data_IF_137616897680
#
_entry.id   IF_137616897680
#
_cell.length_a   1.000
_cell.length_b   1.000
_cell.length_c   1.000
_cell.angle_alpha   90.00
_cell.angle_beta   90.00
_cell.angle_gamma   90.00
#
_symmetry.space_group_name_H-M   'P 1'
#
loop_
_entity.id
_entity.type
_entity.pdbx_description
1 polymer ?
#
# COMPACT_ATOMS: atom_id res chain seq x y z
N UNK A 1 -16.26 -33.84 -34.34
CA UNK A 1 -16.48 -32.27 -34.18
C UNK A 1 -17.64 -31.86 -34.56
N UNK A 2 -18.60 -31.62 -33.05
CA UNK A 2 -20.19 -30.80 -33.60
C UNK A 2 -19.67 -29.78 -34.40
N UNK A 3 -20.50 -29.46 -35.65
CA UNK A 3 -20.65 -28.40 -36.20
C UNK A 3 -21.02 -27.11 -35.87
N UNK A 4 -20.36 -26.10 -35.37
CA UNK A 4 -20.86 -25.07 -34.31
C UNK A 4 -21.75 -24.16 -35.88
N UNK A 5 -23.04 -23.71 -35.32
CA UNK A 5 -24.04 -23.68 -35.99
C UNK A 5 -23.86 -22.09 -36.73
N UNK A 6 -23.75 -21.75 -37.92
CA UNK A 6 -23.57 -20.77 -38.56
C UNK A 6 -24.30 -19.52 -37.91
N UNK A 7 -25.47 -19.59 -36.84
CA UNK A 7 -26.37 -18.92 -36.48
C UNK A 7 -25.88 -18.26 -35.11
N UNK A 8 -24.24 -18.62 -34.75
CA UNK A 8 -23.92 -18.27 -32.90
C UNK A 8 -23.71 -16.77 -33.06
N UNK A 9 -24.01 -16.23 -32.38
CA UNK A 9 -23.41 -14.94 -32.24
C UNK A 9 -22.13 -15.03 -31.65
N UNK A 10 -21.30 -13.87 -32.10
CA UNK A 10 -20.03 -13.48 -31.73
C UNK A 10 -20.03 -12.98 -30.26
N UNK A 11 -19.14 -13.45 -29.47
CA UNK A 11 -18.82 -13.07 -28.28
C UNK A 11 -17.94 -11.89 -28.34
N UNK A 12 -17.43 -11.45 -29.24
CA UNK A 12 -16.32 -10.53 -29.57
C UNK A 12 -17.60 -8.79 -29.35
N UNK A 13 -17.04 -7.78 -28.34
CA UNK A 13 -17.54 -6.68 -28.26
C UNK A 13 -16.81 -5.76 -28.95
N UNK A 14 -17.99 -4.87 -29.81
CA UNK A 14 -17.25 -3.38 -29.82
C UNK A 14 -16.14 -2.63 -28.93
N UNK A 15 -15.80 -1.99 -29.53
CA UNK A 15 -15.36 -1.07 -28.59
C UNK A 15 -16.35 0.35 -28.33
N UNK A 16 -17.14 0.60 -28.94
CA UNK A 16 -18.65 1.30 -28.70
C UNK A 16 -19.64 0.82 -27.59
N UNK A 17 -19.44 -0.61 -27.63
CA UNK A 17 -20.51 -1.00 -26.63
C UNK A 17 -19.45 -1.36 -25.24
N UNK A 18 -18.33 -1.75 -25.34
CA UNK A 18 -17.39 -1.58 -24.38
C UNK A 18 -17.57 -0.36 -23.32
N UNK A 19 -17.08 0.99 -24.29
CA UNK A 19 -17.34 1.84 -23.52
C UNK A 19 -18.61 2.55 -23.32
N UNK A 20 -19.49 2.15 -24.00
CA UNK A 20 -21.23 2.00 -23.07
C UNK A 20 -21.61 1.54 -21.86
N UNK A 21 -21.10 0.24 -21.56
CA UNK A 21 -20.69 -0.44 -20.67
C UNK A 21 -20.42 0.12 -19.68
N UNK A 22 -18.89 0.06 -19.62
CA UNK A 22 -18.08 0.99 -18.93
C UNK A 22 -18.59 2.34 -18.30
N UNK A 23 -19.11 2.84 -18.85
CA UNK A 23 -20.02 4.66 -18.67
C UNK A 23 -21.45 4.22 -18.15
N UNK A 24 -22.41 3.32 -18.80
CA UNK A 24 -23.22 2.83 -17.81
C UNK A 24 -23.00 2.03 -16.23
N UNK A 25 -22.14 1.41 -16.19
CA UNK A 25 -21.98 0.51 -14.82
C UNK A 25 -21.41 1.97 -14.02
N UNK A 26 -20.39 2.98 -14.52
CA UNK A 26 -19.98 4.14 -13.89
C UNK A 26 -21.46 4.86 -12.84
N UNK A 27 -22.15 5.07 -13.83
CA UNK A 27 -23.32 6.20 -13.66
C UNK A 27 -24.52 5.61 -12.84
N UNK A 28 -24.66 4.17 -12.74
CA UNK A 28 -25.07 3.00 -11.97
C UNK A 28 -24.77 3.45 -10.72
N UNK A 29 -23.04 3.10 -10.58
CA UNK A 29 -22.81 2.95 -9.12
C UNK A 29 -22.70 4.73 -8.68
N UNK A 30 -22.28 5.83 -9.31
CA UNK A 30 -22.82 7.47 -8.91
C UNK A 30 -23.94 7.13 -8.42
N UNK A 31 -24.94 6.38 -9.06
CA UNK A 31 -26.29 7.12 -8.52
C UNK A 31 -26.52 6.55 -7.21
N UNK A 32 -26.15 4.95 -7.44
CA UNK A 32 -26.36 3.92 -6.38
C UNK A 32 -25.48 4.89 -4.49
N UNK A 33 -24.65 5.62 -4.88
CA UNK A 33 -23.88 6.27 -3.86
C UNK A 33 -24.52 7.33 -3.40
N UNK A 34 -25.15 8.46 -4.40
CA UNK A 34 -26.16 9.32 -4.49
C UNK A 34 -27.27 8.71 -2.97
N UNK A 35 -28.02 7.87 -4.27
CA UNK A 35 -29.26 7.08 -3.07
C UNK A 35 -29.00 7.11 -1.58
N UNK A 36 -27.67 6.07 -1.63
CA UNK A 36 -27.18 5.62 -0.05
C UNK A 36 -27.13 6.73 0.68
N UNK A 37 -26.52 7.84 0.34
CA UNK A 37 -25.86 9.27 0.52
C UNK A 37 -27.36 10.06 1.27
N UNK A 38 -28.10 9.81 0.74
CA UNK A 38 -29.63 10.34 1.20
C UNK A 38 -30.44 9.61 1.70
N UNK A 39 -30.24 8.20 2.09
CA UNK A 39 -30.65 7.16 2.66
C UNK A 39 -30.24 7.83 4.09
N UNK A 40 -28.52 7.50 4.11
CA UNK A 40 -27.97 8.28 5.30
C UNK A 40 -28.26 9.45 5.98
N UNK A 41 -28.68 10.02 5.09
CA UNK A 41 -29.11 12.05 5.46
C UNK A 41 -30.65 11.41 6.73
N UNK A 42 -31.26 10.80 5.95
CA UNK A 42 -32.88 10.46 6.31
C UNK A 42 -32.66 9.51 7.72
N UNK A 43 -31.50 9.54 7.95
CA UNK A 43 -31.18 8.66 9.15
C UNK A 43 -31.67 6.91 9.57
N UNK A 44 -31.97 6.52 7.49
CA UNK A 44 -31.96 4.74 7.47
C UNK A 44 -30.14 4.31 7.15
N UNK A 45 -30.11 3.94 8.06
CA UNK A 45 -28.94 2.79 7.53
C UNK A 45 -28.88 1.83 6.68
N UNK A 46 -28.34 1.17 5.56
CA UNK A 46 -29.02 -0.33 5.80
C UNK A 46 -28.37 -0.98 6.51
N UNK A 47 -29.38 -2.14 6.29
CA UNK A 47 -29.33 -3.47 6.53
C UNK A 47 -28.09 -4.15 6.54
N UNK A 48 -27.14 -4.15 7.71
CA UNK A 48 -25.66 -5.03 7.43
C UNK A 48 -26.20 -6.38 7.12
N UNK A 49 -25.90 -7.43 6.23
CA UNK A 49 -26.13 -8.34 5.66
C UNK A 49 -26.14 -9.43 6.87
N UNK A 50 -26.83 -10.30 7.73
CA UNK A 50 -27.02 -11.24 8.53
C UNK A 50 -25.76 -12.63 8.37
N UNK A 51 -25.22 -12.83 9.50
CA UNK A 51 -24.02 -13.55 9.38
C UNK A 51 -24.79 -15.10 9.25
N UNK A 52 -24.41 -15.79 7.86
CA UNK A 52 -25.17 -16.63 7.86
C UNK A 52 -25.28 -18.06 9.19
N UNK A 53 -23.65 -17.73 9.49
CA UNK A 53 -24.09 -18.31 11.30
C UNK A 53 -23.17 -19.55 10.65
N UNK A 54 -22.83 -20.31 12.51
CA UNK A 54 -22.21 -21.78 12.10
C UNK A 54 -23.22 -22.69 12.15
N UNK A 55 -22.50 -23.38 10.85
CA UNK A 55 -23.78 -24.69 11.14
C UNK A 55 -23.74 -25.71 11.71
N UNK A 56 -25.02 -26.23 12.34
CA UNK A 56 -25.27 -27.22 13.01
C UNK A 56 -24.40 -28.43 13.01
N UNK A 57 -23.86 -28.96 12.02
CA UNK A 57 -23.43 -30.59 12.16
C UNK A 57 -21.27 -30.04 12.34
N UNK A 58 -21.00 -29.10 12.55
CA UNK A 58 -19.98 -28.81 12.81
C UNK A 58 -19.20 -29.47 14.38
N UNK A 59 -18.70 -30.48 14.47
CA UNK A 59 -17.98 -30.67 15.46
C UNK A 59 -17.44 -30.20 16.93
N UNK A 60 -17.20 -29.15 16.51
CA UNK A 60 -16.07 -28.53 17.31
C UNK A 60 -17.00 -26.93 17.48
N UNK A 61 -18.69 -27.04 17.15
CA UNK A 61 -19.45 -25.86 17.45
C UNK A 61 -19.05 -25.39 18.82
N UNK A 62 -19.59 -26.39 19.77
CA UNK A 62 -19.11 -25.81 21.10
C UNK A 62 -17.96 -24.90 21.60
N UNK A 63 -17.25 -25.65 21.34
CA UNK A 63 -15.86 -25.31 21.82
C UNK A 63 -15.28 -23.53 20.93
N UNK A 64 -16.10 -23.60 19.65
CA UNK A 64 -15.63 -22.35 19.06
C UNK A 64 -16.47 -21.23 19.80
N UNK A 65 -17.87 -21.58 19.94
CA UNK A 65 -18.74 -20.69 20.68
C UNK A 65 -18.03 -20.05 21.87
N UNK A 66 -17.10 -21.17 22.62
CA UNK A 66 -16.69 -20.91 23.83
C UNK A 66 -15.51 -19.56 23.54
N UNK A 67 -14.79 -20.05 23.01
CA UNK A 67 -13.56 -19.38 22.58
C UNK A 67 -14.02 -18.05 21.81
N UNK A 68 -15.29 -17.43 20.98
CA UNK A 68 -15.73 -16.32 20.57
C UNK A 68 -16.58 -15.55 21.66
N UNK A 69 -17.27 -16.00 23.02
CA UNK A 69 -17.26 -15.92 24.18
C UNK A 69 -16.18 -14.73 24.77
N UNK A 70 -15.48 -15.93 25.12
CA UNK A 70 -14.19 -15.24 25.74
C UNK A 70 -13.41 -14.29 24.95
N UNK A 71 -12.96 -14.21 23.73
CA UNK A 71 -12.61 -13.06 22.86
C UNK A 71 -13.44 -11.72 23.06
N UNK A 72 -14.92 -11.97 22.78
CA UNK A 72 -15.85 -10.85 23.27
C UNK A 72 -15.53 -10.26 24.79
N UNK A 73 -15.61 -11.02 25.64
CA UNK A 73 -15.51 -10.76 27.23
C UNK A 73 -14.50 -10.37 27.23
N UNK A 74 -13.33 -10.44 26.60
CA UNK A 74 -12.07 -9.95 26.86
C UNK A 74 -11.80 -8.25 25.86
N UNK A 75 -12.22 -8.30 24.87
CA UNK A 75 -12.97 -7.34 24.36
C UNK A 75 -13.58 -5.81 25.30
N UNK A 76 -14.68 -6.14 25.62
CA UNK A 76 -15.40 -5.52 26.44
C UNK A 76 -14.75 -5.61 27.64
N UNK A 77 -14.15 -6.07 28.19
CA UNK A 77 -13.34 -5.82 29.26
C UNK A 77 -12.17 -4.83 28.93
N UNK A 78 -11.62 -4.96 27.97
CA UNK A 78 -10.45 -3.84 27.33
C UNK A 78 -11.05 -2.49 27.26
N UNK A 79 -12.14 -2.28 26.63
CA UNK A 79 -13.32 -1.26 26.57
C UNK A 79 -13.31 -0.39 27.62
N UNK A 80 -13.42 -1.25 28.39
CA UNK A 80 -14.33 -0.70 29.55
C UNK A 80 -13.12 -0.24 30.81
N UNK A 81 -12.58 -1.16 30.60
CA UNK A 81 -10.81 -0.55 31.09
C UNK A 81 -10.25 1.13 30.92
N UNK A 82 -10.20 1.04 29.18
CA UNK A 82 -9.72 2.25 28.73
C UNK A 82 -10.63 3.40 28.85
N UNK A 83 -12.38 3.30 29.30
CA UNK A 83 -13.32 4.15 29.15
C UNK A 83 -13.32 5.07 30.95
N UNK A 84 -12.99 3.43 31.39
CA UNK A 84 -12.45 4.40 33.08
C UNK A 84 -11.38 5.15 33.34
N UNK A 85 -10.26 4.58 32.56
CA UNK A 85 -8.83 5.10 32.01
C UNK A 85 -9.02 6.59 31.95
N UNK A 86 -9.66 6.70 30.74
CA UNK A 86 -10.36 8.41 30.30
C UNK A 86 -11.20 8.83 30.86
N UNK A 87 -12.32 8.51 31.66
CA UNK A 87 -12.57 9.09 32.88
C UNK A 87 -11.48 9.76 33.80
N UNK A 88 -10.42 8.72 34.79
CA UNK A 88 -9.66 8.90 35.70
C UNK A 88 -8.66 10.26 34.85
N UNK A 89 -8.66 10.32 34.08
CA UNK A 89 -7.70 11.14 33.28
C UNK A 89 -7.96 12.38 33.09
N UNK A 90 -9.50 12.36 33.19
CA UNK A 90 -9.83 13.84 32.83
C UNK A 90 -10.24 13.97 34.13
N UNK A 91 -10.43 13.61 35.29
CA UNK A 91 -10.55 13.96 36.66
C UNK A 91 -9.64 14.13 37.12
N UNK A 92 -8.14 13.66 36.95
CA UNK A 92 -7.08 14.04 37.34
C UNK A 92 -6.15 15.51 36.96
N UNK A 93 -6.60 15.78 35.50
CA UNK A 93 -6.83 17.03 34.84
C UNK A 93 -7.30 18.15 35.70
N UNK A 94 -8.77 17.73 36.16
CA UNK A 94 -9.61 18.94 36.60
C UNK A 94 -8.75 19.34 38.61
N UNK A 95 -8.02 18.56 38.58
CA UNK A 95 -7.10 18.96 40.40
C UNK A 95 -5.74 19.17 39.97
N UNK A 96 -5.13 19.62 38.91
CA UNK A 96 -3.96 19.75 38.74
C UNK A 96 -3.92 21.13 38.41
N UNK A 97 -5.23 22.04 38.25
CA UNK A 97 -4.78 23.54 38.16
C UNK A 97 -5.28 24.02 39.41
N UNK A 98 -4.93 23.42 40.50
CA UNK A 98 -5.03 24.10 42.16
C UNK A 98 -3.20 24.19 42.53
N UNK A 99 -2.61 23.45 41.74
CA UNK A 99 -1.14 23.20 42.38
C UNK A 99 -0.06 23.52 41.46
N UNK A 100 0.32 25.06 41.90
CA UNK A 100 1.68 24.78 40.81
C UNK A 100 2.16 26.25 40.70
N UNK A 101 2.25 27.00 42.00
CA UNK A 101 2.96 28.12 41.76
C UNK A 101 4.44 28.06 42.40
N UNK A 102 5.54 27.96 41.36
CA UNK A 102 6.85 28.19 41.62
C UNK A 102 7.51 27.37 41.51
N UNK A 103 9.14 28.12 40.92
CA UNK A 103 10.59 27.07 39.74
C UNK A 103 10.59 27.42 38.50
N UNK A 104 10.70 28.78 38.07
CA UNK A 104 10.49 28.51 36.83
C UNK A 104 12.20 28.47 36.02
N UNK A 105 13.01 28.11 36.94
CA UNK A 105 14.45 27.85 35.70
C UNK A 105 14.74 26.81 35.64
N UNK A 106 14.64 25.64 36.72
CA UNK A 106 14.79 24.19 36.68
C UNK A 106 13.70 23.58 36.08
N UNK A 107 12.72 24.08 35.70
CA UNK A 107 11.54 23.46 34.70
C UNK A 107 11.69 24.03 33.52
N UNK A 108 12.47 24.95 33.35
CA UNK A 108 12.51 25.53 31.78
C UNK A 108 13.79 24.88 30.89
N UNK A 109 15.14 24.63 32.24
CA UNK A 109 15.72 23.42 31.89
C UNK A 109 15.60 22.14 31.56
N UNK A 110 14.93 21.40 32.91
CA UNK A 110 13.94 20.03 32.13
C UNK A 110 13.48 20.06 30.88
N UNK A 111 12.46 21.14 30.88
CA UNK A 111 11.61 20.83 29.36
C UNK A 111 12.32 21.15 28.22
N UNK A 112 13.60 21.91 28.14
CA UNK A 112 14.53 22.14 27.15
C UNK A 112 14.89 20.63 26.58
N UNK A 113 15.97 20.03 27.99
CA UNK A 113 16.33 18.73 27.87
C UNK A 113 15.31 17.81 27.42
N UNK A 114 13.74 17.41 27.63
CA UNK A 114 12.92 16.44 27.81
C UNK A 114 12.73 17.19 26.12
N UNK A 115 12.58 18.38 25.25
CA UNK A 115 12.58 18.44 24.09
C UNK A 115 13.66 17.84 23.50
N UNK A 116 14.52 17.82 23.55
CA UNK A 116 15.70 17.39 22.78
C UNK A 116 15.23 15.84 22.76
N UNK A 117 15.37 15.48 23.49
CA UNK A 117 14.83 14.11 24.07
C UNK A 117 13.86 13.62 23.42
N UNK A 118 12.75 13.75 23.34
CA UNK A 118 11.41 13.34 22.10
C UNK A 118 11.88 13.69 20.94
N UNK A 119 12.81 14.65 20.58
CA UNK A 119 13.11 14.46 19.36
C UNK A 119 14.03 13.84 19.01
N UNK A 120 14.90 13.29 18.92
CA UNK A 120 15.96 12.02 18.82
C UNK A 120 14.79 10.72 19.30
N UNK A 121 14.19 10.51 20.56
CA UNK A 121 13.13 9.95 20.19
C UNK A 121 11.85 9.64 19.01
N UNK A 122 11.73 10.65 18.63
CA UNK A 122 10.66 10.76 17.34
C UNK A 122 11.77 10.58 16.23
N UNK A 123 12.95 11.35 15.48
CA UNK A 123 13.39 10.61 14.61
C UNK A 123 13.54 8.91 14.09
N UNK A 124 13.95 8.08 15.72
CA UNK A 124 14.22 7.22 15.79
C UNK A 124 13.21 6.41 15.71
N UNK A 125 11.94 6.74 16.44
CA UNK A 125 10.54 6.08 16.39
C UNK A 125 9.60 6.66 14.39
N UNK A 126 10.55 7.47 14.26
CA UNK A 126 10.15 7.65 12.65
C UNK A 126 10.81 6.48 11.84
N UNK A 127 12.19 6.20 11.75
CA UNK A 127 12.79 5.26 11.08
C UNK A 127 12.43 3.71 11.82
N UNK A 128 11.88 3.66 13.45
CA UNK A 128 11.42 2.40 13.38
C UNK A 128 10.03 1.93 12.89
N UNK A 129 9.10 3.00 12.30
CA UNK A 129 7.94 3.19 12.10
C UNK A 129 7.57 3.16 10.48
N UNK A 130 9.21 3.44 9.66
CA UNK A 130 9.27 3.41 8.38
C UNK A 130 9.76 2.40 8.31
N UNK A 131 10.73 1.70 9.37
CA UNK A 131 11.00 0.01 9.08
C UNK A 131 9.64 -1.14 8.66
N UNK A 132 8.72 -1.06 9.92
CA UNK A 132 7.68 -2.21 10.44
C UNK A 132 6.61 -1.43 9.40
N UNK A 133 6.37 -0.14 8.64
CA UNK A 133 5.52 0.23 7.53
C UNK A 133 6.32 -1.14 6.02
N UNK A 134 7.46 -1.43 6.04
CA UNK A 134 7.75 -2.18 5.11
C UNK A 134 7.18 -3.61 5.09
N UNK A 135 7.29 -3.98 6.61
CA UNK A 135 6.62 -5.57 6.71
C UNK A 135 5.35 -5.83 6.81
N UNK A 136 4.34 -4.68 6.77
CA UNK A 136 2.50 -4.64 6.71
C UNK A 136 1.83 -4.90 5.50
N UNK A 137 2.97 -3.51 4.64
CA UNK A 137 1.68 -3.25 3.01
C UNK A 137 2.27 -4.45 2.27
N UNK A 138 0.56 -5.27 2.36
CA UNK A 138 0.70 -5.96 1.35
C UNK A 138 -0.74 -5.90 0.23
N UNK A 139 -0.72 -4.20 -0.39
CA UNK A 139 -1.43 -3.38 -0.86
C UNK A 139 -0.94 -3.19 -2.39
N UNK A 140 -0.99 -4.11 -3.11
CA UNK A 140 -0.75 -3.72 -4.57
C UNK A 140 -1.54 -2.98 -5.02
N UNK A 141 -1.58 -1.56 -4.89
CA UNK A 141 -2.13 -0.69 -5.47
C UNK A 141 -0.91 -0.06 -5.77
N UNK A 142 -0.98 0.77 -7.49
CA UNK A 142 -0.03 1.77 -7.94
C UNK A 142 0.79 2.55 -6.93
N UNK A 143 -0.59 3.48 -6.28
CA UNK A 143 0.33 4.26 -5.61
C UNK A 143 0.75 3.81 -4.46
N UNK A 144 0.71 3.05 -3.32
CA UNK A 144 1.68 1.83 -2.44
C UNK A 144 2.86 1.89 -3.40
N UNK A 145 2.86 0.96 -4.45
CA UNK A 145 4.17 0.75 -4.95
C UNK A 145 5.09 1.99 -5.49
N UNK A 146 4.23 3.43 -5.82
CA UNK A 146 5.49 4.66 -5.92
C UNK A 146 5.84 5.38 -4.72
N UNK A 147 4.90 4.93 -3.85
CA UNK A 147 5.28 5.40 -2.28
C UNK A 147 6.51 4.63 -1.99
N UNK A 148 6.38 3.35 -2.00
CA UNK A 148 7.65 2.91 -1.60
C UNK A 148 9.06 2.26 -2.12
N UNK A 149 9.07 2.95 -3.64
CA UNK A 149 9.92 3.11 -4.75
C UNK A 149 10.97 4.34 -4.04
N UNK A 150 10.01 5.91 -4.02
CA UNK A 150 10.53 6.52 -3.76
C UNK A 150 11.35 6.60 -2.73
N UNK A 151 10.91 5.95 -1.05
CA UNK A 151 11.52 5.84 0.19
C UNK A 151 12.59 4.58 -0.56
N UNK A 152 13.04 3.91 -1.04
CA UNK A 152 14.03 2.70 -1.21
C UNK A 152 15.26 3.48 -2.18
N UNK A 153 14.68 4.66 -3.07
CA UNK A 153 15.42 5.31 -3.97
C UNK A 153 15.92 6.68 -2.58
N UNK A 154 15.32 6.83 -1.82
CA UNK A 154 16.05 7.62 -0.94
C UNK A 154 16.98 6.82 0.25
N UNK A 155 16.82 5.80 0.45
CA UNK A 155 17.64 5.00 1.03
C UNK A 155 18.86 4.19 0.80
N UNK A 156 18.84 4.50 -0.74
CA UNK A 156 19.74 3.22 -1.03
C UNK A 156 20.75 4.15 -1.91
N UNK A 157 22.22 3.75 -2.09
CA UNK A 157 23.48 4.06 -2.63
C UNK A 157 23.31 4.14 -4.38
N UNK A 158 23.48 2.84 -4.29
CA UNK A 158 23.45 1.84 -5.55
C UNK A 158 21.93 1.39 -5.82
N UNK A 159 21.07 1.87 -7.24
CA UNK A 159 20.45 0.44 -7.69
C UNK A 159 20.86 -0.12 -9.01
N UNK A 160 20.29 -1.00 -8.93
CA UNK A 160 20.69 -2.05 -10.16
C UNK A 160 19.12 -2.38 -10.85
N UNK A 161 19.48 -2.14 -11.93
CA UNK A 161 17.74 -2.65 -12.73
C UNK A 161 18.96 -3.95 -13.80
N UNK A 162 17.66 -4.76 -13.42
CA UNK A 162 17.48 -6.25 -14.06
C UNK A 162 17.28 -5.99 -15.44
N UNK A 163 17.97 -6.35 -16.38
CA UNK A 163 17.25 -6.45 -17.88
C UNK A 163 17.58 -7.90 -18.50
N UNK A 164 16.38 -7.99 -19.05
CA UNK A 164 16.41 -9.44 -20.07
C UNK A 164 17.30 -9.34 -20.82
N UNK A 165 18.57 -9.94 -21.28
CA UNK A 165 19.41 -9.85 -22.09
C UNK A 165 18.39 -10.22 -23.62
N UNK A 166 17.52 -10.52 -24.09
CA UNK A 166 16.54 -10.84 -25.21
C UNK A 166 16.32 -9.53 -25.38
N UNK A 167 15.72 -8.50 -24.70
CA UNK A 167 15.39 -7.46 -24.77
C UNK A 167 15.49 -6.59 -24.16
N UNK A 168 16.62 -6.09 -23.94
CA UNK A 168 16.96 -4.99 -23.04
C UNK A 168 16.67 -3.94 -22.70
N UNK A 169 16.22 -3.51 -24.38
CA UNK A 169 15.45 -1.67 -24.53
C UNK A 169 14.08 -1.77 -23.83
N UNK A 170 13.46 -3.31 -23.72
CA UNK A 170 11.82 -3.14 -23.53
C UNK A 170 12.20 -3.12 -22.07
N UNK A 171 12.65 -3.76 -21.43
CA UNK A 171 13.25 -3.67 -20.01
C UNK A 171 13.87 -2.75 -19.43
N UNK A 172 13.69 -1.91 -20.30
CA UNK A 172 15.23 -0.45 -19.61
C UNK A 172 13.63 0.70 -19.45
N UNK A 173 13.65 1.15 -18.30
CA UNK A 173 12.56 2.63 -18.32
C UNK A 173 13.66 3.99 -17.70
N UNK A 174 13.71 4.73 -18.85
CA UNK A 174 14.51 5.87 -18.69
C UNK A 174 13.83 6.61 -17.60
N UNK A 175 12.38 6.72 -17.81
CA UNK A 175 11.93 7.46 -16.59
C UNK A 175 12.31 7.51 -15.03
N UNK A 176 12.49 6.53 -14.83
CA UNK A 176 13.09 5.73 -13.66
C UNK A 176 14.60 6.58 -13.26
N UNK A 177 15.25 6.13 -14.81
CA UNK A 177 16.92 6.90 -14.55
C UNK A 177 16.75 8.19 -14.29
N UNK A 178 15.76 8.96 -15.06
CA UNK A 178 16.07 10.19 -15.07
C UNK A 178 15.72 10.95 -13.29
N UNK A 179 13.83 10.20 -13.18
CA UNK A 179 14.00 10.29 -11.83
C UNK A 179 14.88 10.39 -10.80
N UNK A 180 15.25 9.14 -10.55
CA UNK A 180 16.65 8.81 -9.71
C UNK A 180 17.73 10.23 -9.87
N UNK A 181 17.97 10.62 -11.22
CA UNK A 181 19.27 11.42 -11.38
C UNK A 181 19.10 12.89 -10.89
N UNK A 182 17.48 13.24 -11.21
CA UNK A 182 17.10 14.15 -11.05
C UNK A 182 17.23 14.86 -8.97
N UNK A 183 16.81 13.70 -8.79
CA UNK A 183 16.19 13.48 -7.25
C UNK A 183 17.75 13.34 -6.27
N UNK A 184 18.73 12.89 -6.98
CA UNK A 184 19.77 12.56 -6.33
C UNK A 184 20.95 12.43 -7.24
N UNK A 185 22.01 13.39 -7.64
CA UNK A 185 22.82 13.01 -9.05
C UNK A 185 23.84 12.10 -7.92
N UNK A 186 24.25 11.95 -7.18
CA UNK A 186 25.35 11.15 -6.60
C UNK A 186 24.96 9.44 -6.35
N UNK A 187 24.17 9.05 -6.71
CA UNK A 187 23.49 7.81 -6.54
C UNK A 187 24.14 7.01 -8.28
N UNK A 188 24.81 5.83 -7.86
CA UNK A 188 24.93 4.97 -9.25
C UNK A 188 24.04 4.19 -9.88
N UNK A 189 23.43 3.86 -10.88
CA UNK A 189 22.75 3.06 -11.44
C UNK A 189 23.35 2.14 -12.46
N UNK A 190 23.02 0.80 -12.31
CA UNK A 190 23.52 -0.18 -12.72
C UNK A 190 22.52 -1.00 -13.30
N UNK A 191 23.12 -1.47 -14.91
CA UNK A 191 22.23 -2.03 -15.34
C UNK A 191 22.83 -3.48 -15.45
N UNK A 192 21.82 -4.62 -14.66
CA UNK A 192 22.63 -5.98 -15.14
C UNK A 192 21.79 -7.08 -16.11
N UNK A 193 22.93 -7.33 -17.04
CA UNK A 193 22.08 -8.29 -17.76
C UNK A 193 21.53 -9.66 -17.35
N UNK A 194 20.59 -10.30 -17.00
CA UNK A 194 19.83 -11.41 -17.17
C UNK A 194 20.18 -12.27 -18.41
N UNK A 195 20.43 -13.94 -17.81
CA UNK A 195 19.76 -14.54 -18.89
C UNK A 195 20.39 -14.25 -20.40
N UNK A 196 22.23 -14.04 -20.25
CA UNK A 196 22.94 -14.35 -21.57
C UNK A 196 23.37 -15.82 -22.01
N UNK A 197 23.06 -16.50 -21.14
CA UNK A 197 23.37 -18.01 -22.04
C UNK A 197 22.26 -18.50 -22.91
N UNK A 198 20.82 -17.70 -23.00
CA UNK A 198 19.98 -18.37 -23.78
C UNK A 198 19.53 -17.30 -25.05
N UNK A 199 20.79 -16.55 -25.42
CA UNK A 199 21.00 -16.04 -26.82
C UNK A 199 21.72 -16.86 -27.52
N UNK A 200 21.40 -16.48 -28.61
CA UNK A 200 22.38 -17.25 -29.98
C UNK A 200 24.05 -16.17 -29.57
N UNK A 201 24.84 -16.81 -30.75
CA UNK A 201 25.91 -16.41 -30.53
C UNK A 201 25.51 -14.78 -31.17
N UNK A 202 24.57 -14.78 -32.08
CA UNK A 202 24.26 -13.31 -33.16
C UNK A 202 23.90 -12.22 -32.17
N UNK A 203 23.03 -12.97 -31.04
CA UNK A 203 22.02 -11.82 -30.18
C UNK A 203 23.10 -11.20 -28.94
N UNK A 204 24.18 -12.25 -28.67
CA UNK A 204 25.34 -11.63 -27.55
C UNK A 204 26.08 -11.04 -28.30
N UNK A 205 26.27 -11.05 -29.77
CA UNK A 205 27.13 -9.98 -29.83
C UNK A 205 26.53 -8.73 -29.89
N UNK A 206 24.84 -8.25 -30.56
CA UNK A 206 24.39 -7.12 -30.60
C UNK A 206 24.05 -6.65 -29.40
N UNK A 207 24.05 -7.84 -28.08
CA UNK A 207 23.88 -6.94 -26.57
C UNK A 207 25.31 -6.67 -26.33
N UNK A 208 25.84 -6.92 -26.81
CA UNK A 208 27.77 -6.49 -26.04
C UNK A 208 27.87 -5.51 -26.85
N UNK A 209 27.73 -5.28 -28.24
CA UNK A 209 27.79 -3.69 -29.46
C UNK A 209 26.53 -2.75 -28.07
N UNK A 210 25.88 -3.20 -27.80
CA UNK A 210 24.33 -2.25 -27.13
C UNK A 210 25.04 -1.70 -25.50
N UNK A 211 25.73 -3.06 -24.94
CA UNK A 211 26.40 -2.27 -23.65
C UNK A 211 27.68 -1.34 -23.80
N UNK A 212 29.10 -1.99 -24.97
CA UNK A 212 30.17 -1.11 -25.29
C UNK A 212 29.01 0.47 -26.14
N UNK A 213 28.04 1.10 -25.52
CA UNK A 213 27.63 2.13 -26.08
C UNK A 213 27.94 2.33 -27.49
N UNK A 214 28.30 1.53 -28.55
CA UNK A 214 28.56 1.72 -29.76
C UNK A 214 27.25 1.02 -30.72
N UNK A 215 26.24 1.29 -30.52
CA UNK A 215 25.14 1.17 -31.83
C UNK A 215 24.01 1.61 -31.33
N UNK A 216 23.44 2.50 -32.48
CA UNK A 216 22.17 2.84 -32.86
C UNK A 216 21.56 1.89 -33.52
N UNK A 217 20.85 1.14 -33.26
CA UNK A 217 20.08 0.00 -33.83
C UNK A 217 19.09 0.64 -35.33
N UNK A 218 19.54 0.38 -36.50
CA UNK A 218 18.92 0.47 -37.66
C UNK A 218 18.10 -0.52 -37.56
N UNK A 219 17.04 0.36 -37.56
CA UNK A 219 15.04 -0.52 -37.44
C UNK A 219 14.78 -1.30 -38.69
N UNK A 220 14.67 -2.10 -38.64
CA UNK A 220 14.12 -3.46 -40.01
C UNK A 220 13.18 -2.66 -40.09
N UNK A 221 12.68 -2.17 -41.41
CA UNK A 221 11.03 -1.77 -41.32
C UNK A 221 10.59 -2.93 -42.37
#
# INVERSE_FOLDING_TARGET
MPKKSTKSKSKRMSLKQKYKVIRKVKDHHRKKKKELKELKKKGIKPKEPKDPGLPGQWPFKEELIKDFAWQRANILAAEKRKKEERKARRMGLTAGEEAGGGEGEQAMAAFAARAQAKEGDFETRKRARITAEFQSDTDNSRKAYYKEFRRVVGLSDVIIQVLDARDPIACRCVDVERYVRSTSPNKRIILLLNKMGELTEAGGRLVALWAAGSFSIPCLQ
#
